data_IF_977491886668
#
_entry.id   IF_977491886668
#
_cell.length_a   1.000
_cell.length_b   1.000
_cell.length_c   1.000
_cell.angle_alpha   90.00
_cell.angle_beta   90.00
_cell.angle_gamma   90.00
#
_symmetry.space_group_name_H-M   'P 1'
#
loop_
_entity.id
_entity.type
_entity.pdbx_description
1 polymer ?
#
# COMPACT_ATOMS: atom_id res chain seq x y z
N UNK A 1 -10.99 -21.89 -6.71
CA UNK A 1 -10.88 -21.49 -5.54
C UNK A 1 -9.60 -21.49 -4.83
N UNK A 2 -9.24 -20.07 -4.35
CA UNK A 2 -8.05 -19.81 -3.43
C UNK A 2 -8.23 -19.90 -2.14
N UNK A 3 -6.89 -20.34 -1.79
CA UNK A 3 -6.65 -20.15 0.13
C UNK A 3 -5.93 -19.11 0.36
N UNK A 4 -6.47 -18.73 1.64
CA UNK A 4 -5.97 -17.37 2.32
C UNK A 4 -5.25 -17.93 3.52
N UNK A 5 -4.10 -17.41 3.70
CA UNK A 5 -3.76 -17.91 5.07
C UNK A 5 -2.89 -16.11 5.52
N UNK A 6 -3.53 -16.07 6.88
CA UNK A 6 -2.23 -14.66 7.05
C UNK A 6 -0.95 -15.19 7.43
N UNK A 7 -0.53 -13.74 7.13
CA UNK A 7 0.91 -13.42 7.55
C UNK A 7 1.54 -12.33 8.06
N UNK A 8 3.10 -12.53 8.39
CA UNK A 8 3.31 -11.17 8.64
C UNK A 8 4.67 -10.91 8.69
N UNK A 9 4.88 -9.30 8.17
CA UNK A 9 6.50 -9.22 7.78
C UNK A 9 6.56 -7.86 8.54
N UNK A 10 8.05 -8.03 8.50
CA UNK A 10 9.08 -6.51 8.82
C UNK A 10 8.67 -5.23 7.73
N UNK A 11 7.88 -4.25 8.29
CA UNK A 11 7.72 -3.02 6.69
C UNK A 11 8.78 -2.41 7.38
N UNK A 12 8.83 -0.86 6.71
CA UNK A 12 10.10 -0.41 6.95
C UNK A 12 10.29 0.83 7.38
N UNK A 13 9.66 0.60 8.68
CA UNK A 13 9.66 1.02 9.82
C UNK A 13 10.20 0.33 11.30
N UNK A 14 10.27 -0.69 10.81
CA UNK A 14 10.60 -1.88 11.65
C UNK A 14 9.26 -2.60 12.49
N UNK A 15 8.12 -1.89 12.35
CA UNK A 15 7.09 -2.66 12.46
C UNK A 15 6.78 -4.12 12.21
N UNK A 16 5.87 -4.67 12.86
CA UNK A 16 5.00 -5.60 11.68
C UNK A 16 3.95 -5.65 11.17
N UNK A 17 3.80 -5.66 9.94
CA UNK A 17 2.46 -5.13 9.16
C UNK A 17 2.04 -6.85 8.76
N UNK A 18 0.74 -6.53 8.53
CA UNK A 18 -0.57 -7.94 9.17
C UNK A 18 -0.90 -7.65 7.36
N UNK A 19 -0.39 -9.29 6.79
CA UNK A 19 -0.85 -9.43 5.73
C UNK A 19 -1.97 -10.86 5.39
N UNK A 20 -2.74 -10.61 4.42
CA UNK A 20 -3.15 -12.33 3.96
C UNK A 20 -2.47 -12.53 2.42
N UNK A 21 -1.86 -13.73 2.43
CA UNK A 21 -1.88 -14.50 1.29
C UNK A 21 -2.88 -15.11 0.48
N UNK A 22 -3.66 -14.64 -0.57
CA UNK A 22 -3.66 -15.51 -1.44
C UNK A 22 -3.79 -16.55 -2.67
N UNK A 23 -3.29 -17.75 -2.61
CA UNK A 23 -2.69 -18.64 -3.21
C UNK A 23 -3.63 -19.72 -3.91
N UNK A 24 -3.42 -20.06 -5.38
CA UNK A 24 -3.74 -20.67 -6.13
C UNK A 24 -3.80 -22.21 -5.81
N UNK A 25 -5.41 -22.89 -6.03
CA UNK A 25 -5.18 -23.93 -5.31
C UNK A 25 -4.68 -25.15 -6.44
N UNK A 26 -4.48 -24.36 -7.29
CA UNK A 26 -4.02 -25.04 -9.00
C UNK A 26 -2.30 -24.40 -8.87
N UNK A 27 -1.79 -24.90 -10.47
CA UNK A 27 -0.74 -24.05 -10.64
C UNK A 27 -0.72 -22.36 -10.56
N UNK A 28 0.64 -22.27 -10.13
CA UNK A 28 1.02 -21.00 -9.86
C UNK A 28 1.92 -20.49 -11.28
N UNK A 29 1.16 -19.68 -11.90
CA UNK A 29 1.63 -18.85 -12.95
C UNK A 29 2.42 -17.73 -12.33
N UNK A 30 2.36 -16.73 -10.92
CA UNK A 30 3.44 -15.66 -10.80
C UNK A 30 2.74 -15.40 -9.58
N UNK A 31 3.79 -14.65 -8.61
CA UNK A 31 3.37 -13.70 -7.58
C UNK A 31 2.99 -12.48 -7.70
N UNK A 32 2.27 -11.99 -6.81
CA UNK A 32 2.25 -10.53 -6.61
C UNK A 32 1.94 -9.51 -5.52
N UNK A 33 1.85 -8.16 -5.40
CA UNK A 33 1.62 -7.41 -3.95
C UNK A 33 0.51 -6.36 -4.53
N UNK A 34 -0.73 -6.46 -3.79
CA UNK A 34 -1.52 -5.20 -3.36
C UNK A 34 -1.06 -4.20 -3.04
N UNK A 35 -1.43 -2.99 -3.25
CA UNK A 35 -1.08 -1.69 -2.56
C UNK A 35 -2.35 -0.80 -2.23
N UNK A 36 -3.12 -1.03 -0.89
CA UNK A 36 -4.66 -0.15 -0.89
C UNK A 36 -4.49 1.11 -0.67
N UNK A 37 -5.57 1.41 -0.70
CA UNK A 37 -5.87 3.11 -1.23
C UNK A 37 -5.64 3.53 0.37
N UNK A 38 -6.17 4.85 -0.08
CA UNK A 38 -5.44 5.82 1.70
C UNK A 38 -6.53 5.15 2.46
N UNK A 39 -5.97 5.44 3.93
CA UNK A 39 -6.89 4.73 5.01
C UNK A 39 -7.60 3.40 4.96
N UNK A 40 -7.49 2.80 3.87
CA UNK A 40 -8.20 1.63 3.64
C UNK A 40 -7.51 0.38 4.14
N UNK A 41 -7.67 -0.73 3.91
CA UNK A 41 -6.86 -2.30 4.47
C UNK A 41 -6.78 -3.05 3.21
N UNK A 42 -6.06 -4.36 4.04
CA UNK A 42 -6.48 -5.47 3.03
C UNK A 42 -7.39 -6.26 3.12
N UNK A 43 -8.27 -5.98 3.70
CA UNK A 43 -9.84 -6.20 3.70
C UNK A 43 -10.75 -5.69 2.79
N UNK A 44 -10.17 -4.41 2.58
CA UNK A 44 -11.10 -3.86 1.82
C UNK A 44 -11.93 -4.06 0.57
N UNK A 45 -13.03 -4.29 0.06
CA UNK A 45 -13.89 -5.30 -1.08
C UNK A 45 -12.72 -5.13 -2.58
N UNK A 46 -11.96 -4.08 -2.71
CA UNK A 46 -11.35 -4.00 -3.69
C UNK A 46 -9.96 -4.90 -3.63
N UNK A 47 -9.37 -5.08 -2.20
CA UNK A 47 -7.89 -6.02 -2.03
C UNK A 47 -8.54 -6.78 -2.21
N UNK A 48 -9.52 -7.66 -1.09
CA UNK A 48 -9.77 -8.72 -1.01
C UNK A 48 -10.36 -9.40 -2.14
N UNK A 49 -11.58 -8.85 -3.10
CA UNK A 49 -11.90 -9.62 -4.54
C UNK A 49 -11.23 -9.51 -5.80
N UNK A 50 -10.12 -8.30 -5.74
CA UNK A 50 -9.24 -8.26 -6.84
C UNK A 50 -8.25 -9.77 -6.63
N UNK A 51 -7.24 -9.79 -5.25
CA UNK A 51 -6.45 -10.71 -4.68
C UNK A 51 -7.19 -12.09 -5.07
N UNK A 52 -8.48 -12.25 -5.08
CA UNK A 52 -8.55 -13.84 -4.57
C UNK A 52 -9.21 -13.86 -6.17
N UNK A 53 -9.08 -12.82 -6.95
CA UNK A 53 -9.91 -13.37 -8.30
C UNK A 53 -8.45 -13.08 -9.31
N UNK A 54 -7.51 -13.03 -9.38
CA UNK A 54 -6.16 -13.51 -9.54
C UNK A 54 -5.22 -14.79 -9.03
N UNK A 55 -5.26 -14.89 -7.52
CA UNK A 55 -5.29 -16.37 -7.43
C UNK A 55 -6.08 -17.37 -7.94
N UNK A 56 -7.29 -17.33 -8.46
CA UNK A 56 -8.41 -17.82 -8.77
C UNK A 56 -7.80 -18.34 -9.92
N UNK A 57 -7.00 -17.43 -10.86
CA UNK A 57 -6.33 -17.56 -12.28
C UNK A 57 -4.94 -18.08 -12.40
N UNK A 58 -4.59 -18.23 -11.01
CA UNK A 58 -3.00 -18.69 -10.71
C UNK A 58 -2.26 -17.41 -10.74
N UNK A 59 -2.77 -16.59 -10.19
CA UNK A 59 -1.17 -15.24 -9.71
C UNK A 59 -1.48 -15.34 -8.49
N UNK A 60 -0.69 -15.70 -7.04
CA UNK A 60 -0.81 -15.80 -5.77
C UNK A 60 -0.61 -14.44 -5.46
N UNK A 61 -1.36 -13.65 -4.32
CA UNK A 61 -1.59 -12.36 -4.18
C UNK A 61 -1.45 -12.12 -2.98
N UNK A 62 -0.51 -11.33 -2.54
CA UNK A 62 -0.05 -10.63 -1.26
C UNK A 62 -0.60 -9.34 -0.73
N UNK A 63 -1.53 -9.28 0.07
CA UNK A 63 -2.76 -8.12 0.35
C UNK A 63 -2.02 -7.53 1.94
N UNK A 64 -1.68 -6.26 2.11
CA UNK A 64 -1.56 -6.06 3.56
C UNK A 64 -1.69 -4.61 4.18
N UNK A 65 -1.97 -4.58 5.16
CA UNK A 65 -2.01 -3.30 6.01
C UNK A 65 -1.18 -2.65 6.35
N UNK A 66 -0.95 -1.10 5.84
CA UNK A 66 0.03 -0.52 5.99
C UNK A 66 0.35 -0.12 7.37
N UNK A 67 1.66 0.71 7.96
CA UNK A 67 1.55 0.53 9.69
C UNK A 67 0.35 1.84 10.25
N UNK A 68 0.00 1.13 11.28
CA UNK A 68 -1.29 1.27 12.00
C UNK A 68 -2.58 1.25 11.18
N UNK A 69 -2.75 0.66 10.61
CA UNK A 69 -4.12 -0.11 10.00
C UNK A 69 -4.41 -1.23 10.15
N UNK A 70 -5.60 -1.49 10.21
CA UNK A 70 -6.03 -2.85 10.61
C UNK A 70 -5.38 -3.77 11.43
N UNK A 71 -4.46 -5.02 10.66
CA UNK A 71 -3.98 -5.64 12.28
C UNK A 71 -2.31 -5.05 11.94
N UNK A 72 -1.85 -4.22 11.32
CA UNK A 72 -0.15 -3.55 11.39
C UNK A 72 -0.12 -3.02 12.71
N UNK A 73 1.24 -3.28 13.11
CA UNK A 73 1.47 -2.27 14.42
C UNK A 73 1.57 -1.02 13.50
N UNK A 74 2.47 -0.34 15.22
CA UNK A 74 2.82 1.14 14.84
C UNK A 74 1.33 1.86 15.07
N UNK A 75 1.75 3.65 14.80
CA UNK A 75 0.74 4.35 14.49
C UNK A 75 0.58 5.18 13.23
N UNK A 76 -0.77 4.95 13.07
CA UNK A 76 -0.93 5.73 11.50
C UNK A 76 -0.63 7.08 11.18
N UNK A 77 -0.64 7.69 11.97
CA UNK A 77 -0.20 8.90 11.99
C UNK A 77 1.27 9.44 11.71
N UNK A 78 2.49 7.96 12.03
CA UNK A 78 3.73 7.92 11.73
C UNK A 78 3.80 7.44 9.97
N UNK A 79 3.27 6.69 9.49
CA UNK A 79 3.20 7.02 8.06
C UNK A 79 3.41 8.17 7.35
N UNK A 80 3.26 7.47 6.17
CA UNK A 80 3.91 8.76 4.47
C UNK A 80 3.41 7.94 3.60
N UNK A 81 3.82 8.56 2.35
CA UNK A 81 3.21 8.19 1.24
C UNK A 81 5.04 7.42 1.03
N UNK A 82 6.23 7.81 1.11
CA UNK A 82 7.38 6.98 1.02
C UNK A 82 7.43 5.80 2.07
N UNK A 83 7.29 5.59 2.81
CA UNK A 83 6.68 4.22 3.67
C UNK A 83 5.86 3.46 3.01
N UNK A 84 4.57 4.31 2.50
CA UNK A 84 3.89 3.51 2.04
C UNK A 84 4.90 2.53 0.51
N UNK A 85 5.14 3.53 0.14
CA UNK A 85 6.30 2.84 -1.52
C UNK A 85 7.19 1.87 -0.84
N UNK A 86 7.98 2.09 0.19
CA UNK A 86 8.56 1.42 1.24
C UNK A 86 8.43 -0.03 1.60
N UNK A 87 7.25 -0.17 2.39
CA UNK A 87 6.36 -1.17 2.78
C UNK A 87 5.89 -2.08 1.54
N UNK A 88 5.90 -1.61 -0.03
CA UNK A 88 5.32 -2.44 -0.89
C UNK A 88 6.74 -3.14 -1.86
N UNK A 89 7.85 -2.41 -1.42
CA UNK A 89 9.25 -2.98 -1.34
C UNK A 89 9.42 -4.38 -0.36
N UNK A 90 8.75 -3.88 0.35
CA UNK A 90 9.29 -4.74 1.87
C UNK A 90 8.54 -6.09 1.82
N UNK A 91 7.35 -5.84 1.37
CA UNK A 91 6.15 -6.88 0.82
C UNK A 91 6.62 -7.90 -0.37
N UNK A 92 7.28 -7.57 -1.07
CA UNK A 92 7.75 -7.73 -2.26
C UNK A 92 9.59 -8.95 -1.72
N UNK A 93 10.31 -8.36 -1.00
CA UNK A 93 11.36 -8.77 -0.77
C UNK A 93 10.66 -10.06 0.70
N UNK A 94 9.48 -9.86 1.15
CA UNK A 94 9.26 -10.80 2.03
C UNK A 94 8.78 -12.12 1.08
N UNK A 95 7.93 -11.89 0.20
CA UNK A 95 7.47 -12.71 -0.89
C UNK A 95 8.97 -13.29 -1.91
N UNK A 96 10.23 -13.06 -1.83
CA UNK A 96 11.15 -12.80 -2.58
C UNK A 96 11.59 -14.14 -1.55
N UNK A 97 12.31 -13.90 -0.36
CA UNK A 97 12.64 -14.90 0.68
C UNK A 97 11.88 -16.01 1.21
N UNK A 98 10.21 -16.04 0.71
CA UNK A 98 9.73 -17.80 0.94
C UNK A 98 9.61 -18.18 -0.67
N UNK A 99 10.84 -17.38 -1.51
CA UNK A 99 10.61 -18.29 -2.73
C UNK A 99 9.38 -17.79 -3.79
N UNK A 100 8.85 -16.96 -3.57
CA UNK A 100 7.92 -15.97 -3.85
C UNK A 100 8.14 -15.10 -5.29
N UNK A 101 8.95 -14.74 -6.06
CA UNK A 101 9.61 -13.81 -6.47
C UNK A 101 7.99 -13.28 -7.02
N UNK A 102 7.90 -11.39 -6.86
CA UNK A 102 6.88 -10.69 -7.30
C UNK A 102 7.25 -10.48 -8.82
N UNK A 103 6.30 -10.53 -9.88
CA UNK A 103 6.12 -9.77 -10.79
C UNK A 103 5.25 -9.36 -11.15
N UNK A 104 4.04 -9.10 -10.40
CA UNK A 104 2.93 -8.17 -10.58
C UNK A 104 2.81 -7.43 -9.41
N UNK A 105 2.56 -5.94 -9.52
CA UNK A 105 2.21 -5.31 -8.96
C UNK A 105 0.77 -4.77 -8.52
N UNK A 106 -0.04 -4.26 -8.03
CA UNK A 106 -1.52 -3.80 -7.99
C UNK A 106 -1.68 -3.21 -7.04
N UNK A 107 -2.03 -1.96 -7.46
CA UNK A 107 -2.35 -0.50 -6.64
C UNK A 107 -4.11 0.14 -7.03
N UNK A 108 -4.16 0.65 -5.73
CA UNK A 108 -6.10 1.08 -6.03
C UNK A 108 -5.81 2.49 -5.53
N UNK A 109 -6.14 3.71 -5.78
CA UNK A 109 -6.37 4.69 -5.58
C UNK A 109 -4.66 5.19 -5.22
N UNK A 110 -4.61 5.48 -3.99
CA UNK A 110 -3.62 5.82 -2.79
C UNK A 110 -2.45 4.62 -3.41
N UNK A 111 -2.65 3.75 -3.53
CA UNK A 111 -1.85 2.67 -3.54
C UNK A 111 -1.38 2.40 -5.15
N UNK A 112 -2.11 2.93 -5.91
CA UNK A 112 -1.69 3.06 -7.14
C UNK A 112 -0.33 3.67 -7.45
N UNK A 113 -0.60 4.72 -6.75
CA UNK A 113 0.57 5.79 -7.22
C UNK A 113 2.13 5.53 -6.25
N UNK A 114 1.49 4.45 -5.52
CA UNK A 114 2.75 3.53 -4.74
C UNK A 114 3.36 2.64 -5.36
N UNK A 115 2.75 1.72 -5.98
CA UNK A 115 2.73 0.58 -6.76
C UNK A 115 4.24 1.30 -8.02
N UNK A 116 3.81 2.50 -8.76
CA UNK A 116 4.26 3.41 -9.32
C UNK A 116 5.97 3.10 -9.09
N UNK A 117 5.22 4.20 -8.10
CA UNK A 117 6.99 4.60 -7.73
C UNK A 117 7.61 3.25 -7.12
N UNK A 118 7.21 2.08 -6.46
CA UNK A 118 8.12 1.03 -6.31
C UNK A 118 8.82 0.12 -7.15
N UNK A 119 8.31 0.59 -8.42
CA UNK A 119 8.49 -0.26 -9.66
C UNK A 119 10.04 -0.57 -9.97
N UNK A 120 10.69 0.31 -9.90
CA UNK A 120 11.64 0.25 -9.89
C UNK A 120 13.08 -0.43 -8.94
N UNK A 121 11.91 -0.27 -8.15
CA UNK A 121 12.73 -1.18 -6.85
C UNK A 121 12.91 -2.76 -6.58
N UNK A 122 12.18 -3.03 -7.56
CA UNK A 122 11.58 -4.81 -7.48
C UNK A 122 12.18 -5.39 -8.96
N UNK A 123 12.93 -6.31 -8.79
CA UNK A 123 13.76 -6.73 -9.91
C UNK A 123 13.43 -7.42 -10.83
N UNK A 124 12.68 -8.37 -10.20
CA UNK A 124 11.44 -9.54 -10.70
C UNK A 124 10.42 -9.03 -11.61
N UNK A 125 9.92 -7.61 -11.35
CA UNK A 125 8.81 -7.18 -11.55
C UNK A 125 8.53 -7.62 -13.29
N UNK A 126 7.78 -8.02 -13.78
CA UNK A 126 6.90 -7.55 -15.03
C UNK A 126 5.87 -6.86 -15.66
N UNK A 127 4.96 -6.68 -14.27
CA UNK A 127 3.68 -5.82 -14.52
C UNK A 127 3.35 -5.22 -13.78
N UNK A 128 2.69 -3.62 -14.08
CA UNK A 128 2.33 -3.02 -12.90
C UNK A 128 0.61 -2.73 -13.35
N UNK A 129 -0.11 -3.18 -12.38
CA UNK A 129 -1.58 -2.55 -12.91
C UNK A 129 -2.16 -1.53 -11.72
N UNK A 130 -3.22 -0.45 -11.98
CA UNK A 130 -3.59 0.21 -11.29
C UNK A 130 -4.74 0.41 -11.25
N UNK A 131 -5.63 0.75 -10.12
CA UNK A 131 -7.22 0.84 -10.80
C UNK A 131 -7.33 2.51 -10.03
N UNK A 132 -7.86 3.45 -10.87
CA UNK A 132 -8.34 4.57 -10.04
C UNK A 132 -6.72 5.22 -9.84
N UNK A 133 -5.81 5.29 -9.95
CA UNK A 133 -4.45 5.75 -9.52
C UNK A 133 -4.63 7.27 -9.57
N UNK A 134 -4.17 8.21 -8.60
CA UNK A 134 -4.35 10.07 -8.85
C UNK A 134 -2.43 9.40 -9.57
N UNK A 135 -2.69 10.95 -10.69
CA UNK A 135 -1.64 11.31 -11.80
C UNK A 135 -0.27 11.70 -10.63
N UNK A 136 -1.08 12.39 -9.55
CA UNK A 136 0.18 12.24 -8.09
C UNK A 136 -0.34 11.77 -7.30
N UNK A 137 0.63 11.27 -6.07
CA UNK A 137 0.03 11.29 -4.65
C UNK A 137 -0.36 12.54 -4.09
N UNK A 138 0.11 13.58 -4.44
CA UNK A 138 -0.15 14.94 -3.96
C UNK A 138 -2.14 15.09 -3.86
N UNK A 139 -2.38 14.66 -4.51
CA UNK A 139 -4.01 14.68 -4.84
C UNK A 139 -4.53 14.30 -3.72
N UNK A 140 -3.87 13.38 -3.04
CA UNK A 140 -4.59 13.39 -1.64
C UNK A 140 -4.91 13.83 -1.09
N UNK A 141 -4.48 15.11 -0.18
CA UNK A 141 -4.41 16.03 0.37
C UNK A 141 -5.63 16.84 0.04
N UNK A 142 -6.48 16.34 -1.12
CA UNK A 142 -7.67 17.27 -1.66
C UNK A 142 -8.73 16.42 -0.57
N UNK A 143 -8.55 15.40 0.17
CA UNK A 143 -9.50 15.34 1.43
C UNK A 143 -9.14 15.50 2.62
N UNK A 144 -8.13 15.99 2.99
CA UNK A 144 -7.69 17.27 4.04
C UNK A 144 -7.43 18.82 3.97
N UNK A 145 -8.07 18.69 2.69
CA UNK A 145 -7.68 20.53 2.57
C UNK A 145 -8.12 21.45 2.99
N UNK A 146 -9.75 21.01 4.20
CA UNK A 146 -9.98 22.05 5.46
C UNK A 146 -8.77 21.94 6.18
N UNK A 147 -8.41 21.21 6.64
CA UNK A 147 -7.17 20.98 7.66
C UNK A 147 -6.16 21.58 7.31
N UNK A 148 -5.46 21.48 5.96
CA UNK A 148 -4.10 22.04 5.62
C UNK A 148 -3.24 23.03 6.44
N UNK A 149 -3.86 24.18 6.71
CA UNK A 149 -3.42 25.49 7.25
C UNK A 149 -3.06 25.05 8.84
N UNK A 150 -3.62 23.96 9.49
CA UNK A 150 -3.33 23.49 10.62
C UNK A 150 -2.88 22.95 11.16
N UNK A 151 -2.06 21.83 9.87
CA UNK A 151 -1.21 20.93 10.16
C UNK A 151 -0.24 21.33 9.48
N UNK A 152 0.17 22.28 8.65
CA UNK A 152 1.80 23.39 8.60
C UNK A 152 1.60 24.47 9.69
N UNK A 153 0.75 25.01 10.43
CA UNK A 153 1.02 25.79 11.44
C UNK A 153 1.50 24.94 12.92
N UNK A 154 -0.30 24.02 12.85
CA UNK A 154 1.02 23.62 14.28
C UNK A 154 0.96 22.54 14.65
N UNK A 155 1.37 21.57 13.21
CA UNK A 155 1.96 20.53 12.88
C UNK A 155 1.39 18.95 12.98
N UNK A 156 0.17 19.34 13.36
CA UNK A 156 -1.34 18.32 13.47
C UNK A 156 -2.40 18.71 13.29
N UNK A 157 -3.18 17.70 12.48
CA UNK A 157 -4.78 18.20 12.41
C UNK A 157 -5.23 16.43 12.82
N UNK A 158 -6.53 16.62 13.29
CA UNK A 158 -7.60 15.52 13.43
C UNK A 158 -8.29 15.43 11.90
N UNK A 159 -8.63 14.89 11.38
CA UNK A 159 -9.70 14.91 10.10
C UNK A 159 -10.32 13.74 10.05
N UNK A 160 -11.62 14.11 10.01
CA UNK A 160 -12.81 12.45 9.45
C UNK A 160 -12.54 12.01 8.47
N UNK A 161 -12.59 11.78 8.12
CA UNK A 161 -12.46 10.87 6.79
C UNK A 161 -13.76 9.52 6.69
N UNK A 162 -14.80 10.57 6.48
CA UNK A 162 -16.62 9.72 6.03
C UNK A 162 -16.95 9.08 7.69
N UNK A 163 -16.62 9.41 8.61
CA UNK A 163 -16.91 9.25 9.70
C UNK A 163 -15.34 8.30 10.35
N UNK A 164 -14.49 8.09 9.80
CA UNK A 164 -13.13 7.54 10.60
C UNK A 164 -12.03 9.02 10.76
N UNK A 165 -11.95 8.87 12.29
CA UNK A 165 -11.24 9.89 12.27
C UNK A 165 -9.60 9.58 12.61
N UNK A 166 -8.88 10.41 11.75
CA UNK A 166 -7.04 9.93 12.06
C UNK A 166 -6.41 11.45 12.00
N UNK A 167 -5.25 11.77 12.83
CA UNK A 167 -4.36 12.73 12.43
C UNK A 167 -3.68 12.38 11.93
N UNK A 168 -3.60 13.57 10.89
CA UNK A 168 -2.67 14.18 10.00
C UNK A 168 -1.22 14.33 10.76
N UNK A 169 -0.07 14.52 10.26
CA UNK A 169 1.37 15.21 10.48
C UNK A 169 1.61 15.95 9.45
N UNK A 170 2.46 17.27 10.09
CA UNK A 170 3.20 17.91 8.71
C UNK A 170 4.06 17.19 7.75
N UNK A 171 4.66 16.18 8.68
CA UNK A 171 5.73 15.41 7.68
C UNK A 171 4.75 14.45 6.48
N UNK A 172 3.27 14.13 6.69
CA UNK A 172 2.95 13.26 5.51
C UNK A 172 2.57 14.36 4.85
N UNK A 173 2.39 15.49 4.78
CA UNK A 173 1.86 16.61 3.39
C UNK A 173 3.70 16.71 2.64
N UNK A 174 4.56 17.00 3.86
CA UNK A 174 5.96 17.25 3.32
C UNK A 174 6.33 16.60 2.36
N UNK A 175 6.05 15.15 2.45
CA UNK A 175 6.69 14.28 2.34
C UNK A 175 5.91 14.01 0.90
N UNK A 176 4.70 13.72 0.51
CA UNK A 176 3.83 14.50 -0.68
C UNK A 176 4.59 15.50 -1.26
N UNK A 177 5.18 16.42 -0.89
CA UNK A 177 5.50 17.47 -1.94
C UNK A 177 7.02 16.91 -2.41
N UNK A 178 7.86 16.15 -1.40
CA UNK A 178 8.96 15.50 -1.79
C UNK A 178 9.20 14.80 -3.25
N UNK A 179 7.93 13.86 -2.86
CA UNK A 179 7.84 12.80 -4.06
C UNK A 179 7.26 13.45 -5.45
N UNK A 180 6.83 14.94 -5.53
CA UNK A 180 6.83 15.23 -6.90
C UNK A 180 7.96 15.17 -7.82
N UNK A 181 9.01 15.14 -6.92
CA UNK A 181 10.58 15.09 -7.41
C UNK A 181 10.84 13.70 -8.54
N UNK A 182 10.22 12.71 -7.62
CA UNK A 182 10.72 11.27 -7.90
C UNK A 182 9.85 10.77 -8.96
N UNK A 183 8.58 11.22 -9.04
CA UNK A 183 7.61 10.49 -10.34
C UNK A 183 8.16 10.74 -11.92
N UNK A 184 8.63 11.56 -12.09
CA UNK A 184 9.02 12.66 -13.56
C UNK A 184 10.36 11.83 -13.97
N UNK A 185 10.79 10.77 -13.63
CA UNK A 185 12.19 10.62 -14.19
C UNK A 185 11.57 9.21 -15.32
#
# INVERSE_FOLDING_TARGET
MSRSEKVTFEGSTGELLSGILDTPEGAVKGWGVFSHGFTLGKDSPAASRMCKALADHGIGMLRFDNVGLGGSAGEWSEGSFSHKVADTVRAAEFMRTEGRAVSLLVGHSFGGAAVLAAASEIPELDAVATVAAPFSPKHVAHVFDAALDKILSEGSAEVDLGGKRVEIRRHFVEDLENEIGRAHV
#
